data_IF_867250340801
#
_entry.id   IF_867250340801
#
_cell.length_a   1.000
_cell.length_b   1.000
_cell.length_c   1.000
_cell.angle_alpha   90.00
_cell.angle_beta   90.00
_cell.angle_gamma   90.00
#
_symmetry.space_group_name_H-M   'P 1'
#
loop_
_entity.id
_entity.type
_entity.pdbx_description
1 polymer ?
#
# COMPACT_ATOMS: atom_id res chain seq x y z
N UNK A 1 -13.70 0.81 -23.40
CA UNK A 1 -12.93 1.16 -22.73
C UNK A 1 -13.40 1.52 -21.33
N UNK A 2 -13.88 0.31 -20.73
CA UNK A 2 -14.44 0.63 -19.14
C UNK A 2 -13.89 1.37 -18.68
N UNK A 3 -14.83 2.73 -18.13
CA UNK A 3 -14.24 3.80 -16.75
C UNK A 3 -14.17 3.06 -16.03
N UNK A 4 -12.76 2.62 -15.08
CA UNK A 4 -12.05 2.40 -14.02
C UNK A 4 -13.15 3.19 -12.94
N UNK A 5 -13.75 2.50 -12.36
CA UNK A 5 -14.75 2.83 -10.89
C UNK A 5 -13.35 3.23 -10.09
N UNK A 6 -13.44 4.42 -9.97
CA UNK A 6 -12.58 4.94 -8.45
C UNK A 6 -13.25 6.20 -7.73
N UNK A 7 -13.16 5.31 -6.58
CA UNK A 7 -13.52 6.28 -5.38
C UNK A 7 -12.78 6.66 -4.52
N UNK A 8 -12.76 7.80 -3.98
CA UNK A 8 -12.15 8.87 -2.91
C UNK A 8 -12.56 8.10 -1.54
N UNK A 9 -11.89 7.40 -0.46
CA UNK A 9 -12.66 6.72 0.67
C UNK A 9 -11.86 7.31 1.64
N UNK A 10 -10.64 8.22 1.82
CA UNK A 10 -10.07 8.67 2.67
C UNK A 10 -9.08 9.79 1.72
N UNK A 11 -9.61 11.21 2.82
CA UNK A 11 -8.81 12.43 2.02
C UNK A 11 -8.27 13.09 3.16
N UNK A 12 -6.69 12.71 3.47
CA UNK A 12 -5.70 13.80 4.17
C UNK A 12 -4.51 13.94 3.21
N UNK A 13 -3.71 14.99 4.35
CA UNK A 13 -3.23 15.63 3.55
C UNK A 13 -2.28 15.15 2.78
N UNK A 14 -1.13 13.85 4.23
CA UNK A 14 -0.37 12.66 4.01
C UNK A 14 -0.86 11.79 2.94
N UNK A 15 -1.72 11.06 2.89
CA UNK A 15 -2.50 10.00 2.38
C UNK A 15 -3.82 10.14 1.85
N UNK A 16 -3.93 9.94 0.60
CA UNK A 16 -5.17 9.63 0.06
C UNK A 16 -5.34 8.34 -0.42
N UNK A 17 -6.93 7.66 0.72
CA UNK A 17 -7.28 5.99 -0.17
C UNK A 17 -7.76 6.30 -0.90
N UNK A 18 -8.19 5.38 -1.89
CA UNK A 18 -8.85 5.73 -3.18
C UNK A 18 -9.36 3.85 -2.94
N UNK A 19 -10.54 3.38 -3.46
CA UNK A 19 -10.74 2.15 -3.67
C UNK A 19 -10.64 1.59 -5.24
N UNK A 20 -10.36 1.07 -5.97
CA UNK A 20 -10.54 0.86 -7.70
C UNK A 20 -11.18 -0.57 -7.40
N UNK A 21 -12.44 0.02 -7.55
CA UNK A 21 -13.60 -1.07 -7.79
C UNK A 21 -13.38 -2.33 -8.71
N UNK A 22 -13.06 -2.25 -9.66
CA UNK A 22 -13.07 -2.86 -11.21
C UNK A 22 -12.05 -3.82 -10.67
N UNK A 23 -10.96 -3.53 -9.95
CA UNK A 23 -9.91 -4.68 -9.12
C UNK A 23 -9.58 -5.33 -7.95
N UNK A 24 -11.01 -4.50 -7.59
CA UNK A 24 -10.98 -4.77 -5.87
C UNK A 24 -10.05 -4.14 -5.16
N UNK A 25 -9.49 -3.08 -5.79
CA UNK A 25 -8.37 -2.70 -4.96
C UNK A 25 -8.22 -1.78 -3.99
N UNK A 26 -7.40 -1.66 -2.79
CA UNK A 26 -7.51 0.03 -2.26
C UNK A 26 -5.84 0.23 -2.54
N UNK A 27 -5.89 1.64 -2.64
CA UNK A 27 -4.87 2.26 -3.19
C UNK A 27 -4.22 3.54 -2.11
N UNK A 28 -3.51 3.25 -1.10
CA UNK A 28 -2.73 4.30 -0.30
C UNK A 28 -2.02 5.11 -1.32
N UNK A 29 -2.27 6.56 -1.95
CA UNK A 29 -1.25 7.26 -2.54
C UNK A 29 -0.76 8.46 -1.06
N UNK A 30 0.52 8.28 -0.62
CA UNK A 30 1.06 8.63 -0.09
C UNK A 30 2.09 10.30 -0.30
N UNK A 31 1.80 11.16 0.57
CA UNK A 31 3.01 12.76 -0.11
C UNK A 31 2.80 13.41 1.20
N UNK A 32 4.72 13.56 0.91
CA UNK A 32 5.56 14.20 1.82
C UNK A 32 6.12 13.34 2.51
N UNK A 33 6.21 13.39 3.99
CA UNK A 33 6.09 13.04 5.32
C UNK A 33 5.24 12.98 6.13
N UNK A 34 4.55 12.00 6.43
CA UNK A 34 3.59 11.41 7.37
C UNK A 34 4.20 11.31 8.48
N UNK A 35 3.74 11.77 9.71
CA UNK A 35 3.94 11.19 11.35
C UNK A 35 4.01 10.02 11.63
N UNK A 36 3.96 8.91 12.49
CA UNK A 36 3.73 8.08 12.86
C UNK A 36 2.08 7.72 12.87
N UNK A 37 1.73 8.70 13.82
CA UNK A 37 0.36 8.86 14.40
C UNK A 37 -0.14 8.88 12.56
N UNK A 38 -0.46 9.87 12.04
CA UNK A 38 -1.10 9.52 10.05
C UNK A 38 -0.53 8.57 9.64
N UNK A 39 0.50 7.82 9.90
CA UNK A 39 1.13 6.80 9.05
C UNK A 39 -0.09 5.12 9.54
N UNK A 40 -0.06 5.24 10.91
CA UNK A 40 -0.77 4.49 11.06
C UNK A 40 -2.82 4.16 11.33
N UNK A 41 -3.06 4.97 11.43
CA UNK A 41 -4.03 5.48 10.83
C UNK A 41 -4.69 5.15 9.38
N UNK A 42 -4.25 5.78 8.30
CA UNK A 42 -4.07 5.45 6.73
C UNK A 42 -4.18 4.19 6.59
N UNK A 43 -3.05 3.25 7.38
CA UNK A 43 -2.28 2.07 7.13
C UNK A 43 -3.94 0.87 7.52
N UNK A 44 -4.33 1.52 8.89
CA UNK A 44 -5.40 0.99 9.67
C UNK A 44 -6.99 0.89 8.79
N UNK A 45 -7.38 2.36 8.13
CA UNK A 45 -8.30 2.68 7.49
C UNK A 45 -8.01 1.64 6.32
N UNK A 46 -7.07 1.69 5.76
CA UNK A 46 -6.90 0.71 4.44
C UNK A 46 -7.05 -0.87 4.39
N UNK A 47 -6.92 -1.34 5.64
CA UNK A 47 -6.88 -2.36 5.82
C UNK A 47 -8.94 -2.65 6.36
N UNK A 48 -9.33 -1.97 6.84
CA UNK A 48 -10.68 -1.93 7.53
C UNK A 48 -11.53 -1.42 5.81
N UNK A 49 -10.81 -0.89 4.95
CA UNK A 49 -11.43 -0.74 3.69
C UNK A 49 -11.42 -2.20 2.57
N UNK A 50 -10.47 -2.77 2.95
CA UNK A 50 -9.97 -4.02 1.98
C UNK A 50 -10.74 -4.94 2.58
N UNK A 51 -11.19 -5.41 3.88
CA UNK A 51 -11.97 -6.11 4.80
C UNK A 51 -12.91 -5.48 4.26
N UNK A 52 -14.16 -4.70 4.05
CA UNK A 52 -15.25 -4.41 4.20
C UNK A 52 -15.70 -4.24 2.60
N UNK A 53 -14.97 -4.72 1.58
CA UNK A 53 -14.85 -5.05 0.27
C UNK A 53 -14.26 -6.30 -0.28
N UNK A 54 -14.16 -6.89 1.04
CA UNK A 54 -13.78 -8.68 0.41
C UNK A 54 -12.61 -8.70 -0.18
N UNK A 55 -11.57 -7.78 -0.14
CA UNK A 55 -10.92 -7.81 -1.12
C UNK A 55 -9.35 -8.25 -0.93
N UNK A 56 -8.31 -8.40 -1.43
CA UNK A 56 -6.83 -8.93 -0.84
C UNK A 56 -5.62 -8.18 -1.51
N UNK A 57 -5.98 -7.59 -1.80
CA UNK A 57 -4.95 -6.60 -2.67
C UNK A 57 -4.89 -5.12 -2.30
N UNK A 58 -3.69 -4.74 -2.31
CA UNK A 58 -3.11 -3.35 -1.90
C UNK A 58 -1.82 -2.72 -2.92
N UNK A 59 -1.88 -1.58 -3.47
CA UNK A 59 -1.10 -0.47 -4.26
C UNK A 59 -0.65 0.50 -3.21
N UNK A 60 0.47 0.25 -2.47
CA UNK A 60 1.15 1.56 -1.78
C UNK A 60 1.93 2.42 -3.05
N UNK A 61 1.62 3.53 -2.95
CA UNK A 61 1.79 4.75 -4.33
C UNK A 61 2.24 5.61 -3.32
N UNK A 62 3.96 5.49 -3.06
CA UNK A 62 4.99 6.22 -3.04
C UNK A 62 5.36 7.20 -3.61
N UNK A 63 5.11 7.51 -4.89
CA UNK A 63 5.83 8.47 -5.83
C UNK A 63 5.77 10.09 -5.36
N UNK A 64 5.28 10.48 -4.37
CA UNK A 64 5.31 11.69 -3.76
C UNK A 64 5.49 11.72 -2.61
N UNK A 65 5.77 10.99 -1.99
CA UNK A 65 6.38 10.14 -0.56
C UNK A 65 8.20 10.36 -0.29
N UNK A 66 8.29 11.11 0.96
CA UNK A 66 9.46 10.99 1.43
C UNK A 66 10.02 9.42 1.93
N UNK A 67 10.92 9.40 2.86
CA UNK A 67 11.20 7.88 3.92
C UNK A 67 10.67 7.39 4.39
N UNK A 68 10.09 6.05 4.79
CA UNK A 68 9.26 5.34 5.72
C UNK A 68 10.34 5.40 7.04
N UNK A 69 9.71 6.11 7.80
CA UNK A 69 10.71 6.52 9.03
C UNK A 69 10.67 4.99 10.00
N UNK A 70 12.45 4.43 10.46
CA UNK A 70 12.16 3.47 11.40
C UNK A 70 11.19 2.93 12.04
N UNK A 71 10.69 3.90 12.94
CA UNK A 71 9.59 3.80 13.59
C UNK A 71 8.37 2.80 12.57
N UNK A 72 7.72 3.78 11.78
CA UNK A 72 7.24 3.17 10.98
C UNK A 72 7.30 1.69 10.29
N UNK A 73 8.63 1.61 9.90
CA UNK A 73 8.98 0.04 9.70
C UNK A 73 8.92 -1.15 10.72
N UNK A 74 9.71 -0.38 12.05
CA UNK A 74 9.32 -1.49 13.23
C UNK A 74 7.87 -1.42 13.86
N UNK A 75 7.12 -0.99 13.39
CA UNK A 75 5.55 -1.33 13.20
C UNK A 75 5.30 -2.19 12.56
N UNK A 76 5.15 -1.49 11.01
CA UNK A 76 5.10 -2.52 10.28
C UNK A 76 4.90 -4.24 10.33
N UNK A 77 6.63 -4.23 10.41
CA UNK A 77 6.61 -6.01 10.45
C UNK A 77 6.14 -6.99 11.72
N UNK A 78 6.05 -6.21 12.93
CA UNK A 78 5.85 -7.38 14.37
C UNK A 78 4.07 -6.89 14.55
N UNK A 79 3.65 -6.35 13.63
CA UNK A 79 2.18 -5.58 14.44
C UNK A 79 1.42 -5.48 12.85
N UNK A 80 1.47 -4.92 12.20
CA UNK A 80 0.56 -4.47 11.08
C UNK A 80 0.13 -5.44 10.04
N UNK A 81 1.59 -6.29 9.63
CA UNK A 81 1.41 -7.21 8.14
C UNK A 81 0.93 -8.31 9.13
N UNK A 82 1.47 -9.08 10.25
CA UNK A 82 0.32 -10.23 10.84
C UNK A 82 -0.72 -9.70 10.91
N UNK A 83 -1.52 -8.88 11.59
CA UNK A 83 -2.65 -8.62 11.60
C UNK A 83 -3.71 -8.45 9.86
N UNK A 84 -2.93 -7.44 9.18
CA UNK A 84 -3.25 -7.55 7.61
C UNK A 84 -3.93 -9.36 7.18
N UNK A 85 -2.62 -9.78 7.09
CA UNK A 85 -2.34 -11.22 6.40
C UNK A 85 -3.58 -12.12 7.46
N UNK A 86 -3.91 -12.15 8.71
CA UNK A 86 -5.29 -12.62 9.03
C UNK A 86 -6.34 -11.90 8.67
N UNK A 87 -6.67 -11.05 8.31
CA UNK A 87 -7.54 -10.33 7.81
C UNK A 87 -7.91 -10.52 6.29
N UNK A 88 -7.07 -11.36 5.44
CA UNK A 88 -7.37 -11.71 3.93
C UNK A 88 -6.22 -11.25 2.61
N UNK A 89 -5.71 -10.32 3.43
CA UNK A 89 -4.28 -9.17 2.78
C UNK A 89 -3.26 -10.25 2.20
N UNK A 90 -2.86 -10.48 0.42
CA UNK A 90 -2.35 -11.08 0.24
C UNK A 90 -1.21 -10.51 -0.94
N UNK A 91 -1.64 -9.74 -1.77
CA UNK A 91 -0.69 -8.94 -3.12
C UNK A 91 -0.63 -7.63 -2.74
N UNK A 92 0.57 -7.22 -2.79
CA UNK A 92 1.34 -6.11 -2.73
C UNK A 92 1.68 -5.37 -3.76
N UNK A 93 1.18 -4.33 -4.65
CA UNK A 93 1.19 -3.54 -5.76
C UNK A 93 2.51 -2.30 -5.14
N UNK A 94 3.78 -2.37 -5.16
CA UNK A 94 4.69 -0.77 -4.44
C UNK A 94 5.23 -0.19 -5.23
N UNK A 95 4.42 0.97 -5.57
CA UNK A 95 4.95 1.95 -5.95
C UNK A 95 6.59 2.78 -5.62
N UNK A 96 7.08 2.48 -6.02
CA UNK A 96 8.78 3.50 -5.38
C UNK A 96 9.03 4.45 -5.91
N UNK A 97 9.46 5.34 -5.45
CA UNK A 97 9.89 6.67 -5.54
C UNK A 97 11.41 6.28 -6.61
N UNK A 98 11.15 7.98 -7.48
CA UNK A 98 12.86 7.59 -8.10
C UNK A 98 14.24 8.23 -6.84
N UNK A 99 13.60 8.05 -5.82
CA UNK A 99 14.74 8.43 -4.66
C UNK A 99 15.57 6.79 -4.68
N UNK A 100 16.94 7.07 -4.30
CA UNK A 100 17.47 5.34 -4.42
C UNK A 100 16.97 4.90 -2.46
N UNK A 101 17.06 6.42 -2.27
CA UNK A 101 16.86 6.09 -0.12
C UNK A 101 14.98 5.44 -0.29
N UNK A 102 14.57 5.86 -0.80
CA UNK A 102 13.24 5.33 -1.08
C UNK A 102 12.99 3.74 -1.40
N UNK A 103 13.82 3.48 -2.67
CA UNK A 103 13.70 2.15 -2.91
C UNK A 103 14.43 1.21 -1.75
N UNK A 104 15.60 1.57 -1.33
CA UNK A 104 16.12 0.64 -0.18
C UNK A 104 15.62 0.53 0.53
N UNK A 105 14.70 1.50 1.24
CA UNK A 105 13.74 1.44 2.59
C UNK A 105 12.91 0.55 2.25
N UNK A 106 12.33 0.31 1.16
CA UNK A 106 10.68 -0.36 0.55
C UNK A 106 11.41 -1.72 0.56
N UNK A 107 12.70 -2.19 -0.39
CA UNK A 107 12.86 -3.24 -0.30
C UNK A 107 13.40 -3.83 1.15
N UNK A 108 13.87 -2.98 2.12
CA UNK A 108 13.95 -3.74 3.32
C UNK A 108 12.71 -4.08 4.04
N UNK A 109 11.41 -3.31 4.33
CA UNK A 109 10.05 -3.28 4.07
C UNK A 109 9.47 -4.89 3.54
N UNK A 110 10.08 -5.04 2.23
CA UNK A 110 9.32 -6.33 1.47
C UNK A 110 10.15 -7.44 2.15
N UNK A 111 11.90 -7.37 2.44
CA UNK A 111 12.35 -8.30 2.69
C UNK A 111 11.98 -8.89 4.21
N UNK A 112 11.58 -7.61 4.74
CA UNK A 112 11.26 -8.08 6.42
C UNK A 112 9.72 -8.78 6.46
N UNK A 113 9.01 -8.81 5.55
CA UNK A 113 7.66 -9.36 4.95
C UNK A 113 8.20 -10.59 5.23
N UNK A 114 7.00 -11.74 5.88
CA UNK A 114 7.07 -13.01 5.98
C UNK A 114 7.10 -13.61 4.53
N UNK A 115 8.32 -14.11 4.70
CA UNK A 115 9.07 -14.80 2.84
C UNK A 115 7.47 -15.62 2.46
N UNK A 116 7.35 -15.63 1.48
CA UNK A 116 5.88 -16.68 1.33
C UNK A 116 4.59 -16.13 1.80
N UNK A 117 4.35 -15.31 2.21
CA UNK A 117 3.20 -14.94 2.53
C UNK A 117 2.67 -14.23 2.13
N UNK A 118 3.15 -12.86 1.32
CA UNK A 118 2.36 -12.18 0.15
C UNK A 118 3.31 -12.36 -1.02
N UNK A 119 1.97 -11.95 -1.60
CA UNK A 119 2.81 -11.67 -3.14
C UNK A 119 3.33 -10.22 -3.37
N UNK A 120 4.40 -9.76 -3.26
CA UNK A 120 5.11 -8.52 -3.38
C UNK A 120 5.69 -7.82 -4.97
N UNK A 121 4.98 -7.16 -5.77
CA UNK A 121 5.65 -6.75 -6.83
C UNK A 121 6.13 -5.39 -6.54
N UNK A 122 7.22 -5.15 -7.60
CA UNK A 122 7.94 -3.33 -7.61
C UNK A 122 7.60 -2.81 -8.75
N UNK A 123 6.99 -1.42 -8.66
CA UNK A 123 6.64 -0.67 -9.66
C UNK A 123 7.20 0.89 -10.10
N UNK A 124 7.12 1.47 -10.78
CA UNK A 124 7.89 2.83 -10.78
C UNK A 124 6.71 4.09 -11.34
N UNK A 125 5.02 3.72 -11.57
CA UNK A 125 4.30 4.34 -12.07
C UNK A 125 2.55 3.38 -11.68
N UNK A 126 1.79 4.01 -11.87
CA UNK A 126 0.54 3.17 -11.47
C UNK A 126 0.20 2.60 -12.45
N UNK A 127 0.32 2.66 -13.31
CA UNK A 127 -0.67 1.96 -14.32
C UNK A 127 -0.42 0.78 -14.47
N UNK A 128 1.21 0.33 -14.65
CA UNK A 128 2.01 -0.93 -14.94
C UNK A 128 1.29 -1.62 -13.72
N UNK A 129 1.30 -1.00 -12.33
CA UNK A 129 0.85 -1.54 -11.12
C UNK A 129 -0.59 -2.11 -11.09
N UNK A 130 -1.38 -1.21 -11.57
CA UNK A 130 -2.84 -1.72 -11.99
C UNK A 130 -3.17 -2.89 -12.71
N UNK A 131 -2.88 -2.65 -13.96
CA UNK A 131 -2.37 -3.80 -15.08
C UNK A 131 -1.83 -5.14 -14.35
N UNK A 132 -0.77 -5.37 -13.71
CA UNK A 132 -0.66 -6.28 -12.92
C UNK A 132 -1.08 -6.79 -12.02
N UNK A 133 -2.20 -5.90 -11.23
CA UNK A 133 -3.35 -6.60 -10.50
C UNK A 133 -4.41 -7.35 -11.18
N UNK A 134 -4.20 -6.90 -12.54
CA UNK A 134 -5.62 -7.52 -13.01
C UNK A 134 -5.16 -8.55 -13.48
N UNK A 135 -3.59 -9.36 -13.21
CA UNK A 135 -3.43 -10.97 -14.11
C UNK A 135 -3.23 -11.68 -13.01
N UNK A 136 -3.51 -11.16 -11.64
CA UNK A 136 -3.07 -11.88 -10.38
C UNK A 136 -4.52 -11.43 -9.64
#
# INVERSE_FOLDING_TARGET
MEDEKITLEYDKPKCKIYHYQTINTVVLEWSGYASHEEFVEACDFSLELMIKNKGSKMIANNLKSEVVTPKNQDWLTPIWFPKAYAQGYRTSAVIVSKSVFNQITVKEIVNKMDKGKFTVQFFTNLQDATEWLKTV
#
